data_IF_420831793309
#
_entry.id   IF_420831793309
#
_cell.length_a   1.000
_cell.length_b   1.000
_cell.length_c   1.000
_cell.angle_alpha   90.00
_cell.angle_beta   90.00
_cell.angle_gamma   90.00
#
_symmetry.space_group_name_H-M   'P 1'
#
loop_
_entity.id
_entity.type
_entity.pdbx_description
1 polymer ?
#
# COMPACT_ATOMS: atom_id res chain seq x y z
N UNK A 1 -10.17 2.91 18.02
CA UNK A 1 -10.42 1.65 16.78
C UNK A 1 -9.47 2.02 15.63
N UNK A 2 -8.72 1.70 15.13
CA UNK A 2 -8.36 2.62 13.43
C UNK A 2 -9.33 2.07 12.12
N UNK A 3 -8.82 3.04 11.49
CA UNK A 3 -9.83 2.84 10.13
C UNK A 3 -8.75 2.76 9.00
N UNK A 4 -9.18 1.40 8.08
CA UNK A 4 -8.24 1.60 7.13
C UNK A 4 -9.50 1.85 5.78
N UNK A 5 -9.04 2.16 4.75
CA UNK A 5 -9.40 1.96 3.67
C UNK A 5 -8.99 2.23 1.87
N UNK A 6 -8.72 1.19 1.80
CA UNK A 6 -8.25 1.37 -0.27
C UNK A 6 -9.09 2.48 -1.04
N UNK A 7 -8.83 3.53 -0.96
CA UNK A 7 -9.52 4.50 -1.87
C UNK A 7 -10.01 4.20 -3.15
N UNK A 8 -8.02 3.50 -3.74
CA UNK A 8 -7.32 3.15 -5.28
C UNK A 8 -6.51 1.90 -5.03
N UNK A 9 -6.82 1.00 -5.42
CA UNK A 9 -5.65 0.27 -5.66
C UNK A 9 -5.35 -0.82 -6.96
N UNK A 10 -4.50 -0.40 -7.75
CA UNK A 10 -4.19 -0.92 -8.88
C UNK A 10 -3.11 -0.44 -9.82
N UNK A 11 -2.57 -0.87 -10.40
CA UNK A 11 -1.26 -0.65 -11.17
C UNK A 11 -1.99 0.63 -12.23
N UNK A 12 -2.55 1.35 -12.20
CA UNK A 12 -2.98 2.32 -12.34
C UNK A 12 -3.21 3.80 -11.61
N UNK A 13 -3.76 3.41 -10.45
CA UNK A 13 -3.52 4.37 -8.95
C UNK A 13 -3.41 4.19 -8.05
N UNK A 14 -2.91 4.70 -7.05
CA UNK A 14 -2.90 4.09 -5.69
C UNK A 14 -3.14 5.00 -4.84
N UNK A 15 -3.97 4.64 -3.58
CA UNK A 15 -4.31 5.91 -2.43
C UNK A 15 -5.14 4.63 -1.65
N UNK A 16 -4.39 4.68 -0.54
CA UNK A 16 -5.03 4.38 0.87
C UNK A 16 -5.37 5.84 2.30
N UNK A 17 -6.44 5.20 2.72
CA UNK A 17 -6.92 5.83 3.98
C UNK A 17 -6.44 5.00 4.98
N UNK A 18 -5.89 5.87 5.99
CA UNK A 18 -5.52 5.20 7.30
C UNK A 18 -6.17 6.49 8.76
N UNK A 19 -6.51 5.76 9.36
CA UNK A 19 -6.73 7.14 10.85
C UNK A 19 -6.81 6.12 12.15
N UNK A 20 -6.64 6.80 13.01
CA UNK A 20 -6.47 5.98 14.26
C UNK A 20 -6.51 7.70 15.63
N UNK A 21 -6.80 7.33 16.66
CA UNK A 21 -6.95 8.80 18.00
C UNK A 21 -7.14 9.65 17.26
N UNK A 22 -7.77 10.16 16.33
CA UNK A 22 -8.69 11.15 15.69
C UNK A 22 -7.57 11.91 14.31
N UNK A 23 -6.55 11.36 14.60
CA UNK A 23 -5.40 11.67 12.95
C UNK A 23 -5.78 10.93 12.42
N UNK A 24 -5.68 11.49 10.99
CA UNK A 24 -6.10 10.73 9.41
C UNK A 24 -4.74 11.21 8.52
N UNK A 25 -5.10 10.02 7.70
CA UNK A 25 -3.35 10.48 6.33
C UNK A 25 -3.84 9.13 5.61
N UNK A 26 -3.06 10.11 4.39
CA UNK A 26 -3.42 9.32 3.47
C UNK A 26 -2.00 8.86 2.77
N UNK A 27 -2.22 7.34 2.41
CA UNK A 27 -0.27 6.40 1.90
C UNK A 27 -0.82 6.77 0.14
N UNK A 28 -0.03 7.56 -0.36
CA UNK A 28 -0.05 7.67 -2.05
C UNK A 28 -1.16 8.63 -2.23
N UNK A 29 -1.04 8.94 -3.73
CA UNK A 29 -2.12 9.92 -3.91
C UNK A 29 -1.78 9.84 -5.54
N UNK A 30 -1.95 8.45 -5.86
CA UNK A 30 -1.77 7.97 -7.40
C UNK A 30 -2.74 8.18 -8.11
N UNK A 31 -3.89 9.19 -8.04
CA UNK A 31 -4.64 9.39 -9.09
C UNK A 31 -5.39 10.70 -8.81
N UNK A 32 -5.98 11.31 -9.82
CA UNK A 32 -6.14 12.85 -9.76
C UNK A 32 -6.58 13.69 -8.35
N UNK A 33 -6.50 14.53 -7.80
CA UNK A 33 -6.85 14.71 -6.23
C UNK A 33 -8.45 15.05 -6.60
N UNK A 34 -9.32 15.55 -7.63
CA UNK A 34 -10.53 15.26 -8.13
C UNK A 34 -11.25 13.49 -7.44
N UNK A 35 -10.86 12.77 -8.28
CA UNK A 35 -10.92 11.55 -7.58
C UNK A 35 -10.98 11.42 -6.27
N UNK A 36 -9.80 11.65 -5.53
CA UNK A 36 -9.34 11.27 -3.90
C UNK A 36 -10.43 11.98 -3.08
N UNK A 37 -10.38 13.12 -4.08
CA UNK A 37 -11.51 13.98 -2.94
C UNK A 37 -12.81 13.40 -3.19
N UNK A 38 -13.60 13.06 -3.94
CA UNK A 38 -14.45 12.30 -4.30
C UNK A 38 -14.86 11.19 -3.41
N UNK A 39 -13.89 10.02 -3.66
CA UNK A 39 -13.89 9.30 -2.82
C UNK A 39 -14.02 9.35 -0.98
N UNK A 40 -13.34 10.01 -0.52
CA UNK A 40 -13.59 10.85 1.03
C UNK A 40 -14.48 11.08 0.78
N UNK A 41 -15.33 11.85 0.29
CA UNK A 41 -16.76 12.36 0.72
C UNK A 41 -18.22 11.11 0.51
N UNK A 42 -17.75 10.38 -0.52
CA UNK A 42 -18.46 8.69 -0.38
C UNK A 42 -18.25 8.10 0.54
N UNK A 43 -17.22 8.68 1.62
CA UNK A 43 -17.04 7.35 2.82
C UNK A 43 -17.38 8.79 3.93
N UNK A 44 -17.89 9.66 4.10
CA UNK A 44 -17.98 10.71 5.06
C UNK A 44 -16.68 11.62 5.55
N UNK A 45 -15.77 11.09 4.73
CA UNK A 45 -14.42 11.40 5.56
C UNK A 45 -14.38 13.01 4.89
N UNK A 46 -14.10 13.85 5.83
CA UNK A 46 -13.17 15.34 5.47
C UNK A 46 -12.54 15.68 4.87
N UNK A 47 -12.11 15.87 4.28
CA UNK A 47 -10.65 16.43 3.25
C UNK A 47 -9.95 17.04 4.38
N UNK A 48 -10.72 18.00 5.25
CA UNK A 48 -9.80 18.78 6.43
C UNK A 48 -9.45 17.74 7.28
N UNK A 49 -9.57 16.74 7.87
CA UNK A 49 -9.22 15.94 8.71
C UNK A 49 -7.91 15.14 8.46
N UNK A 50 -7.12 14.99 6.80
CA UNK A 50 -5.95 14.67 6.86
C UNK A 50 -5.09 15.59 7.40
N UNK A 51 -4.12 14.88 7.85
CA UNK A 51 -3.27 15.11 8.67
C UNK A 51 -1.75 15.56 8.06
N UNK A 52 -1.35 14.70 6.97
CA UNK A 52 -0.57 14.00 6.36
C UNK A 52 -0.94 13.41 4.90
N UNK A 53 -0.03 13.56 3.60
CA UNK A 53 0.36 12.54 2.82
C UNK A 53 1.81 11.49 2.92
N UNK A 54 1.67 9.87 2.89
CA UNK A 54 2.81 9.29 3.09
C UNK A 54 2.84 8.50 1.46
N UNK A 55 4.21 8.95 0.81
CA UNK A 55 4.38 8.28 0.02
C UNK A 55 5.57 7.01 -0.25
N UNK A 56 5.29 5.98 -0.51
CA UNK A 56 6.01 4.89 -0.91
C UNK A 56 6.86 5.50 -1.76
N UNK A 57 6.36 5.80 -3.34
CA UNK A 57 7.67 5.51 -4.02
C UNK A 57 7.32 6.77 -5.10
N UNK A 58 8.08 7.17 -6.32
CA UNK A 58 8.10 8.62 -7.27
C UNK A 58 7.16 7.81 -8.31
N UNK A 59 7.03 6.77 -8.78
CA UNK A 59 5.70 6.27 -9.86
C UNK A 59 4.87 6.99 -9.97
N UNK A 60 3.97 7.05 -11.44
CA UNK A 60 2.99 8.36 -11.69
C UNK A 60 1.49 7.73 -11.17
N UNK A 61 1.55 6.17 -10.63
CA UNK A 61 0.71 5.97 -10.16
C UNK A 61 0.05 5.43 -8.25
N UNK A 62 1.32 6.59 -8.19
CA UNK A 62 1.62 6.94 -6.66
C UNK A 62 1.51 7.86 -6.63
N UNK A 63 1.70 9.09 -7.21
CA UNK A 63 2.25 10.32 -7.22
C UNK A 63 1.47 11.57 -8.27
N UNK A 64 0.40 10.64 -9.58
CA UNK A 64 -0.24 11.86 -10.32
C UNK A 64 -0.84 12.98 -9.67
N UNK A 65 -1.51 12.41 -8.44
CA UNK A 65 -2.30 13.42 -7.89
C UNK A 65 -1.89 14.50 -6.66
N UNK A 66 -0.95 14.08 -6.26
CA UNK A 66 -0.10 15.07 -4.86
C UNK A 66 0.30 16.35 -5.18
N UNK A 67 0.21 17.07 -6.67
CA UNK A 67 1.13 18.15 -6.76
C UNK A 67 -0.11 19.26 -5.97
N UNK A 68 -1.54 18.75 -6.98
CA UNK A 68 -2.97 19.91 -6.72
C UNK A 68 -3.48 19.04 -5.37
N UNK A 69 -3.06 17.99 -5.07
CA UNK A 69 -3.68 17.57 -3.41
C UNK A 69 -3.18 18.82 -3.02
N UNK A 70 -2.02 18.58 -2.44
CA UNK A 70 -1.36 19.22 -1.47
C UNK A 70 -1.49 21.04 -1.66
N UNK A 71 -1.70 21.45 -2.87
CA UNK A 71 -2.66 22.71 -2.64
C UNK A 71 -3.68 23.12 -2.20
N UNK A 72 -4.67 21.77 -2.63
CA UNK A 72 -5.86 21.80 -2.03
C UNK A 72 -5.86 21.49 0.06
N UNK A 73 -4.94 20.88 0.03
CA UNK A 73 -4.79 20.39 1.72
C UNK A 73 -4.35 20.98 2.47
N UNK A 74 -2.88 21.09 1.86
CA UNK A 74 -1.66 22.08 2.95
C UNK A 74 -1.23 21.47 3.92
N UNK A 75 -1.26 20.38 3.74
CA UNK A 75 -0.41 19.09 4.50
C UNK A 75 0.78 18.47 4.37
N UNK A 76 1.60 18.61 5.38
CA UNK A 76 3.05 18.44 5.26
C UNK A 76 2.96 16.67 4.36
N UNK A 77 4.33 16.39 3.76
CA UNK A 77 4.39 15.09 2.47
C UNK A 77 5.68 14.36 3.55
N UNK A 78 5.36 13.14 3.36
CA UNK A 78 6.31 12.35 4.27
C UNK A 78 7.04 11.18 3.13
N UNK A 79 8.22 11.18 2.92
CA UNK A 79 8.92 10.22 2.09
C UNK A 79 10.35 9.73 2.78
N UNK A 80 10.60 8.75 1.80
CA UNK A 80 12.18 8.73 2.09
C UNK A 80 13.16 10.05 1.91
N UNK A 81 13.94 9.87 1.90
CA UNK A 81 14.67 10.63 1.07
C UNK A 81 15.25 11.11 -0.04
N UNK A 82 15.12 9.68 -0.31
CA UNK A 82 15.47 9.15 -1.93
C UNK A 82 13.88 9.60 -2.74
N UNK A 83 13.19 9.38 -2.53
CA UNK A 83 11.83 9.88 -2.79
C UNK A 83 11.43 10.93 -2.79
N UNK A 84 11.75 11.89 -1.85
CA UNK A 84 11.73 13.07 -1.73
C UNK A 84 12.21 14.02 -2.80
N UNK A 85 13.66 13.24 -2.82
CA UNK A 85 14.78 14.25 -3.84
C UNK A 85 14.17 13.91 -5.65
N UNK A 86 13.90 12.48 -5.74
CA UNK A 86 13.12 12.34 -6.92
C UNK A 86 11.67 13.29 -7.53
N UNK A 87 10.93 13.26 -6.24
CA UNK A 87 9.82 14.10 -6.49
C UNK A 87 9.74 15.58 -6.95
N UNK A 88 11.04 16.29 -6.17
CA UNK A 88 11.54 17.50 -6.11
C UNK A 88 12.06 17.56 -7.96
N UNK A 89 12.89 17.12 -8.11
CA UNK A 89 13.57 16.44 -9.71
C UNK A 89 12.37 16.83 -10.97
N UNK A 90 11.09 16.30 -10.26
CA UNK A 90 9.97 15.89 -11.38
C UNK A 90 9.40 17.26 -11.12
N UNK A 91 9.55 18.19 -10.13
CA UNK A 91 8.98 19.18 -10.11
C UNK A 91 7.47 18.97 -9.21
N UNK A 92 7.15 17.93 -9.04
CA UNK A 92 6.05 17.77 -7.90
C UNK A 92 5.97 18.22 -7.25
N UNK A 93 7.01 18.48 -6.24
CA UNK A 93 7.10 19.09 -4.91
C UNK A 93 8.32 20.63 -5.14
N UNK A 94 8.31 21.30 -4.38
CA UNK A 94 8.99 22.34 -4.44
C UNK A 94 9.99 22.21 -3.27
N UNK A 95 11.34 22.65 -3.03
CA UNK A 95 12.60 22.65 -2.19
C UNK A 95 12.27 21.97 -0.98
N UNK A 96 11.10 22.77 -0.25
CA UNK A 96 10.52 23.20 1.25
C UNK A 96 9.61 22.60 0.91
N UNK A 97 9.07 21.99 0.30
CA UNK A 97 8.20 21.48 0.67
C UNK A 97 8.93 19.36 1.03
N UNK A 98 7.64 18.49 1.31
CA UNK A 98 8.05 17.11 2.41
C UNK A 98 9.08 17.14 3.08
N UNK A 99 9.37 16.32 3.99
CA UNK A 99 9.63 15.92 5.23
C UNK A 99 10.07 14.40 5.40
N UNK A 100 11.24 14.18 5.41
CA UNK A 100 12.37 13.07 5.45
C UNK A 100 11.98 12.12 6.68
N UNK A 101 10.80 11.29 6.66
CA UNK A 101 10.65 10.52 7.38
C UNK A 101 11.13 9.82 8.67
N UNK A 102 12.69 9.43 7.77
CA UNK A 102 13.84 8.67 8.84
C UNK A 102 14.39 9.64 9.80
N UNK A 103 14.33 10.90 9.38
CA UNK A 103 14.50 12.57 10.36
C UNK A 103 13.84 13.15 11.12
N UNK A 104 12.49 12.63 11.01
CA UNK A 104 11.39 13.14 12.12
C UNK A 104 11.33 12.34 13.19
N UNK A 105 11.55 13.57 14.38
CA UNK A 105 12.05 12.52 15.37
C UNK A 105 10.51 12.30 16.56
N UNK A 106 9.51 12.80 15.97
CA UNK A 106 7.74 13.18 16.69
C UNK A 106 7.02 13.81 15.14
N UNK A 107 6.01 13.06 14.75
CA UNK A 107 4.48 13.64 14.24
C UNK A 107 3.46 14.62 15.01
N UNK A 108 2.98 15.45 14.78
CA UNK A 108 1.86 15.46 15.64
C UNK A 108 0.83 14.21 14.81
N UNK A 109 0.72 13.04 14.91
CA UNK A 109 -0.33 12.11 15.00
C UNK A 109 -0.35 11.26 16.62
N UNK A 110 -1.71 11.03 16.56
CA UNK A 110 -2.10 9.95 17.35
C UNK A 110 -1.56 8.66 17.04
N UNK A 111 -0.79 8.10 16.23
CA UNK A 111 -0.04 7.04 16.25
C UNK A 111 1.72 6.66 15.82
N UNK A 112 2.46 6.01 15.98
CA UNK A 112 3.56 5.86 15.46
C UNK A 112 3.49 5.60 14.22
N UNK A 113 4.61 5.92 13.22
CA UNK A 113 4.77 5.45 11.69
C UNK A 113 6.05 5.15 11.58
N UNK A 114 6.45 3.90 11.18
CA UNK A 114 7.61 3.42 10.31
C UNK A 114 7.46 3.28 8.72
N UNK A 115 8.65 3.50 8.50
CA UNK A 115 9.13 3.22 6.88
C UNK A 115 9.95 2.02 6.96
N UNK A 116 9.82 1.39 6.05
CA UNK A 116 10.77 0.26 5.67
C UNK A 116 11.25 0.28 4.50
N UNK A 117 12.21 -0.30 3.98
CA UNK A 117 12.30 -0.61 2.10
C UNK A 117 12.02 -1.83 1.79
N UNK A 118 11.05 -1.48 0.58
CA UNK A 118 10.51 -2.83 -0.75
C UNK A 118 11.54 -2.70 -1.66
N UNK A 119 11.91 -3.84 -1.67
CA UNK A 119 12.40 -4.24 -3.61
C UNK A 119 11.75 -4.13 -4.56
N UNK A 120 12.08 -2.54 -4.96
CA UNK A 120 11.25 -1.99 -6.58
C UNK A 120 12.28 -1.25 -6.96
N UNK A 121 11.85 -1.35 -8.13
CA UNK A 121 12.71 -0.78 -9.49
C UNK A 121 13.03 1.25 -9.32
N UNK A 122 12.32 2.02 -8.21
CA UNK A 122 11.97 2.59 -7.65
C UNK A 122 12.76 3.43 -5.99
N UNK A 123 14.26 4.63 -6.55
CA UNK A 123 15.02 4.73 -5.42
C UNK A 123 14.32 5.23 -4.67
N UNK A 124 14.66 4.61 -3.02
CA UNK A 124 13.83 4.73 -2.02
C UNK A 124 12.51 4.04 -1.59
N UNK A 125 11.97 3.27 -2.30
CA UNK A 125 10.89 2.54 -2.43
C UNK A 125 10.98 2.21 -1.21
N UNK A 126 9.41 2.02 -0.14
CA UNK A 126 9.17 1.57 0.71
C UNK A 126 8.02 1.42 1.26
N UNK A 127 7.48 0.25 2.03
CA UNK A 127 6.03 0.49 3.15
C UNK A 127 6.09 0.90 4.35
N UNK A 128 5.13 1.03 5.25
CA UNK A 128 4.72 1.86 6.02
C UNK A 128 4.11 0.72 7.03
N UNK A 129 4.19 0.87 7.93
CA UNK A 129 3.41 0.12 9.44
C UNK A 129 3.17 1.28 10.16
N UNK A 130 1.85 1.53 10.71
CA UNK A 130 1.25 2.43 11.61
C UNK A 130 0.90 1.56 12.83
N UNK A 131 1.23 1.91 13.70
CA UNK A 131 1.40 1.66 15.13
C UNK A 131 0.20 2.64 16.07
N UNK A 132 -0.86 2.08 15.90
CA UNK A 132 -2.04 2.85 17.26
C UNK A 132 -1.78 2.92 18.57
N UNK A 133 -2.31 3.59 19.33
CA UNK A 133 -1.88 3.40 20.87
C UNK A 133 -2.50 2.28 21.68
N UNK A 134 -2.98 1.29 20.85
CA UNK A 134 -3.55 -0.13 21.42
C UNK A 134 -2.39 -1.40 20.69
N UNK A 135 -1.51 -0.62 20.01
CA UNK A 135 -0.65 -1.35 19.77
C UNK A 135 -0.76 -2.50 18.21
N UNK A 136 -1.85 -2.32 18.14
CA UNK A 136 -2.40 -3.29 16.84
C UNK A 136 -2.27 -3.13 15.27
N UNK A 137 -0.84 -3.25 14.95
CA UNK A 137 -0.21 -2.49 14.09
C UNK A 137 -0.98 -2.66 12.92
N UNK A 138 -0.65 -1.81 11.57
CA UNK A 138 -0.89 -2.07 10.57
C UNK A 138 -0.31 -1.44 9.23
N UNK A 139 0.29 -2.52 8.88
CA UNK A 139 1.09 -2.68 7.68
C UNK A 139 0.62 -1.99 5.93
N UNK A 140 1.25 -1.36 5.31
CA UNK A 140 0.83 -1.08 3.64
C UNK A 140 1.69 -1.18 2.91
N UNK A 141 2.26 -2.20 2.15
CA UNK A 141 3.46 -2.96 1.59
C UNK A 141 2.72 -3.39 0.11
N UNK A 142 3.28 -2.19 -0.95
CA UNK A 142 2.83 -2.75 -2.50
C UNK A 142 3.97 -2.14 -2.87
N UNK A 143 4.21 -2.56 -4.20
CA UNK A 143 5.72 -2.36 -5.21
C UNK A 143 6.47 -3.02 -4.72
N UNK A 144 6.60 -4.21 -4.88
CA UNK A 144 7.95 -5.22 -4.15
C UNK A 144 7.81 -6.39 -5.69
N UNK A 145 9.13 -6.74 -5.35
CA UNK A 145 9.38 -7.77 -6.68
C UNK A 145 9.52 -9.62 -5.68
N UNK A 146 10.01 -9.18 -4.74
CA UNK A 146 9.78 -9.66 -3.58
C UNK A 146 9.49 -9.79 -2.11
N UNK A 147 9.68 -10.42 -1.19
CA UNK A 147 9.07 -10.42 0.35
C UNK A 147 10.89 -10.94 0.80
N UNK A 148 11.67 -9.47 1.19
CA UNK A 148 12.92 -9.33 1.68
C UNK A 148 12.72 -9.37 2.98
N UNK A 149 13.82 -9.72 3.25
CA UNK A 149 14.28 -10.50 5.00
C UNK A 149 13.65 -8.57 6.01
N UNK A 150 14.25 -7.76 4.98
CA UNK A 150 13.58 -6.69 6.05
C UNK A 150 11.71 -6.35 5.25
N UNK A 151 11.25 -6.72 4.65
CA UNK A 151 9.66 -6.43 4.51
C UNK A 151 9.30 -7.38 5.58
N UNK A 152 9.45 -8.70 5.75
CA UNK A 152 9.06 -9.92 6.37
C UNK A 152 8.82 -9.07 7.79
N UNK A 153 10.43 -9.08 8.30
CA UNK A 153 10.32 -8.15 9.28
C UNK A 153 9.12 -7.07 9.83
N UNK A 154 9.47 -6.02 8.88
CA UNK A 154 8.34 -5.07 9.07
C UNK A 154 6.86 -5.52 9.47
N UNK A 155 6.41 -6.44 8.96
CA UNK A 155 4.98 -6.53 8.38
C UNK A 155 4.72 -7.75 9.56
N UNK A 156 5.84 -8.53 9.63
CA UNK A 156 5.62 -9.55 10.75
C UNK A 156 4.79 -9.18 12.92
N UNK A 157 3.89 -10.05 13.01
CA UNK A 157 3.18 -9.18 13.83
C UNK A 157 1.86 -8.08 13.58
N UNK A 158 2.01 -7.49 12.31
CA UNK A 158 1.35 -6.84 12.25
C UNK A 158 -0.20 -6.94 11.88
N UNK A 159 -1.53 -6.67 12.73
CA UNK A 159 -2.92 -7.50 13.29
C UNK A 159 -3.56 -7.04 11.57
N UNK A 160 -3.17 -6.23 10.72
CA UNK A 160 -3.81 -6.04 9.23
C UNK A 160 -2.67 -5.66 8.77
N UNK A 161 -2.58 -6.42 7.37
CA UNK A 161 -1.52 -6.50 6.14
C UNK A 161 -2.22 -5.97 5.20
N UNK A 162 -1.57 -4.73 4.56
CA UNK A 162 -2.12 -4.71 2.99
C UNK A 162 -0.74 -5.12 2.13
N UNK A 163 -0.90 -6.04 1.57
CA UNK A 163 0.07 -6.46 0.72
C UNK A 163 -0.52 -6.78 -0.73
N UNK A 164 0.93 -6.59 -1.80
CA UNK A 164 0.94 -6.75 -3.06
C UNK A 164 0.51 -8.07 -3.77
N UNK A 165 -0.39 -8.14 -4.31
CA UNK A 165 -0.61 -9.60 -5.25
C UNK A 165 -0.89 -8.82 -6.75
N UNK A 166 0.30 -8.76 -7.19
CA UNK A 166 0.20 -8.04 -8.79
C UNK A 166 -0.85 -8.74 -9.62
N UNK A 167 -0.03 -10.69 -9.83
CA UNK A 167 -0.44 -10.39 -11.23
C UNK A 167 0.10 -12.23 -10.92
N UNK A 168 -1.18 -12.82 -11.97
CA UNK A 168 -0.82 -14.28 -12.10
C UNK A 168 0.36 -14.47 -13.25
N UNK A 169 1.03 -15.32 -12.91
CA UNK A 169 2.57 -15.21 -13.69
C UNK A 169 2.54 -16.35 -15.25
N UNK A 170 1.02 -16.98 -15.09
CA UNK A 170 0.12 -17.60 -16.42
C UNK A 170 -0.08 -16.36 -17.51
N UNK A 171 -1.04 -16.21 -16.91
CA UNK A 171 -1.66 -14.65 -17.62
C UNK A 171 -0.76 -13.52 -17.94
N UNK A 172 0.31 -13.70 -17.38
CA UNK A 172 1.42 -12.28 -17.51
C UNK A 172 2.64 -13.10 -18.82
N UNK A 173 2.68 -13.97 -18.53
CA UNK A 173 3.46 -14.66 -19.63
C UNK A 173 2.96 -14.94 -21.17
N UNK A 174 1.80 -15.50 -21.07
CA UNK A 174 1.02 -15.72 -22.23
C UNK A 174 -0.03 -14.63 -22.28
N UNK A 175 0.23 -13.15 -21.57
CA UNK A 175 -0.79 -11.77 -22.58
C UNK A 175 0.13 -11.05 -22.75
N UNK A 176 -0.53 -10.08 -23.24
CA UNK A 176 -0.16 -8.95 -24.20
C UNK A 176 1.24 -8.40 -24.10
N UNK A 177 1.76 -8.26 -23.54
CA UNK A 177 2.53 -6.66 -22.66
C UNK A 177 4.16 -7.80 -23.03
N UNK A 178 4.78 -6.49 -23.95
CA UNK A 178 5.86 -6.79 -24.87
C UNK A 178 7.08 -7.41 -23.91
N UNK A 179 7.66 -8.63 -24.37
CA UNK A 179 8.46 -9.63 -23.75
C UNK A 179 9.76 -8.66 -22.38
N UNK A 180 10.23 -7.34 -22.81
CA UNK A 180 10.97 -6.77 -22.02
C UNK A 180 10.16 -6.52 -20.29
N UNK A 181 8.89 -5.95 -20.92
CA UNK A 181 8.28 -5.61 -19.49
C UNK A 181 8.18 -6.52 -18.64
N UNK A 182 7.58 -7.92 -19.48
CA UNK A 182 7.60 -8.90 -18.44
C UNK A 182 8.00 -9.54 -17.82
N UNK A 183 9.51 -9.58 -18.29
CA UNK A 183 10.75 -9.48 -17.51
C UNK A 183 10.96 -8.50 -16.15
N UNK A 184 10.69 -7.10 -16.75
CA UNK A 184 10.59 -6.63 -15.63
C UNK A 184 9.76 -6.62 -14.46
N UNK A 185 8.42 -7.15 -14.53
CA UNK A 185 7.54 -7.61 -13.71
C UNK A 185 7.76 -8.80 -12.82
N UNK A 186 8.90 -9.94 -13.53
CA UNK A 186 8.86 -11.08 -13.13
C UNK A 186 10.37 -11.01 -12.05
N UNK A 187 10.85 -10.01 -12.42
CA UNK A 187 12.14 -9.73 -11.82
C UNK A 187 11.35 -9.11 -9.80
N UNK A 188 13.15 -9.66 -9.29
CA UNK A 188 12.86 -9.66 -7.71
C UNK A 188 12.77 -7.65 -6.89
N UNK A 189 12.81 -6.94 -8.17
CA UNK A 189 12.74 -5.42 -8.00
C UNK A 189 11.31 -4.95 -9.06
N UNK A 190 10.48 -5.92 -9.30
CA UNK A 190 9.39 -5.46 -10.02
C UNK A 190 7.96 -5.96 -9.34
N UNK A 191 7.11 -6.23 -9.40
CA UNK A 191 6.27 -7.11 -8.56
C UNK A 191 6.05 -8.54 -8.07
N UNK A 192 4.77 -8.30 -7.01
CA UNK A 192 4.81 -9.86 -6.27
C UNK A 192 4.00 -10.33 -6.77
N UNK A 193 3.81 -11.66 -7.50
CA UNK A 193 2.93 -13.02 -8.09
C UNK A 193 1.63 -12.95 -7.15
N UNK A 194 0.69 -13.48 -7.32
CA UNK A 194 -0.21 -14.30 -6.42
C UNK A 194 0.75 -15.24 -5.75
N UNK A 195 1.07 -16.06 -6.02
CA UNK A 195 1.74 -17.47 -5.88
C UNK A 195 2.62 -16.61 -4.49
N UNK A 196 3.31 -15.81 -4.99
CA UNK A 196 4.46 -14.95 -3.84
C UNK A 196 4.01 -14.71 -2.95
N UNK A 197 2.89 -13.62 -3.31
CA UNK A 197 2.08 -13.43 -1.71
C UNK A 197 1.29 -14.42 -1.09
N UNK A 198 0.89 -15.23 -1.76
CA UNK A 198 0.22 -16.19 -0.68
C UNK A 198 0.82 -17.31 0.18
N UNK A 199 2.28 -17.67 -0.64
CA UNK A 199 3.44 -18.39 0.51
C UNK A 199 3.96 -17.48 1.53
N UNK A 200 3.36 -16.30 1.49
CA UNK A 200 3.90 -14.94 2.97
C UNK A 200 2.75 -15.24 4.13
N UNK A 201 1.52 -15.45 3.53
CA UNK A 201 0.29 -15.30 4.66
C UNK A 201 -0.19 -16.56 5.35
N UNK A 202 0.47 -17.77 5.33
CA UNK A 202 -0.13 -18.69 6.53
C UNK A 202 1.21 -18.20 7.97
N UNK A 203 2.64 -17.43 7.25
CA UNK A 203 3.48 -17.39 8.39
C UNK A 203 2.96 -15.78 8.87
N UNK A 204 2.62 -14.71 8.46
CA UNK A 204 1.39 -13.77 8.96
C UNK A 204 0.58 -13.98 9.87
N UNK A 205 -0.62 -15.08 9.29
CA UNK A 205 -1.43 -15.18 10.34
C UNK A 205 -1.29 -16.03 11.57
N UNK A 206 -0.21 -16.51 11.46
CA UNK A 206 0.25 -17.26 12.61
C UNK A 206 1.33 -16.46 13.38
N UNK A 207 1.80 -15.50 13.41
CA UNK A 207 2.17 -14.01 13.68
C UNK A 207 1.39 -13.04 14.21
N UNK A 208 0.15 -13.16 13.61
CA UNK A 208 -0.85 -12.61 14.36
C UNK A 208 -1.85 -11.61 13.11
N UNK A 209 -1.82 -11.54 12.23
CA UNK A 209 -2.67 -11.34 11.37
C UNK A 209 -3.78 -11.73 11.48
N UNK A 210 -4.89 -10.91 11.45
CA UNK A 210 -6.43 -10.84 11.21
C UNK A 210 -6.72 -10.44 9.89
N UNK A 211 -6.52 -9.56 9.31
CA UNK A 211 -7.16 -8.53 8.33
C UNK A 211 -5.98 -8.57 7.11
N UNK A 212 -6.14 -9.43 5.98
CA UNK A 212 -5.62 -9.35 4.78
C UNK A 212 -6.17 -8.69 3.83
N UNK A 213 -5.28 -7.84 3.47
CA UNK A 213 -6.08 -6.94 2.31
C UNK A 213 -4.81 -7.31 0.96
N UNK A 214 -5.43 -7.98 -0.37
CA UNK A 214 -4.55 -8.22 -1.12
C UNK A 214 -4.42 -7.04 -2.36
N UNK A 215 -3.44 -6.01 -2.52
CA UNK A 215 -3.55 -4.95 -3.13
C UNK A 215 -2.90 -5.01 -4.62
N UNK A 216 -2.75 -3.74 -5.11
CA UNK A 216 -2.16 -3.50 -6.23
C UNK A 216 -2.27 -4.57 -7.69
N UNK A 217 -3.47 -5.02 -7.88
CA UNK A 217 -3.91 -5.62 -8.68
C UNK A 217 -3.37 -5.28 -9.95
N UNK A 218 -2.45 -5.88 -11.00
CA UNK A 218 -2.31 -5.97 -12.43
C UNK A 218 -4.19 -6.14 -12.89
N UNK A 219 -4.73 -4.77 -14.40
CA UNK A 219 -5.40 -5.23 -15.09
C UNK A 219 -5.73 -6.06 -16.19
N UNK A 220 -4.27 -6.63 -16.32
CA UNK A 220 -4.39 -7.42 -17.77
C UNK A 220 -3.84 -8.50 -17.50
N UNK A 221 -3.25 -8.93 -16.28
CA UNK A 221 -2.79 -9.69 -15.65
C UNK A 221 -2.61 -10.39 -14.36
N UNK A 222 -4.45 -10.12 -14.14
CA UNK A 222 -5.14 -10.02 -12.67
C UNK A 222 -6.19 -10.21 -12.83
N UNK A 223 -6.87 -11.07 -11.87
CA UNK A 223 -8.36 -10.74 -11.73
C UNK A 223 -8.34 -11.14 -9.93
N UNK A 224 -9.50 -10.32 -9.51
CA UNK A 224 -9.57 -10.13 -8.12
C UNK A 224 -10.03 -11.71 -7.83
N UNK A 225 -10.48 -12.45 -8.07
CA UNK A 225 -11.24 -13.92 -7.83
C UNK A 225 -9.82 -14.64 -8.17
N UNK A 226 -8.73 -14.92 -8.87
CA UNK A 226 -7.79 -15.44 -8.98
C UNK A 226 -7.03 -14.91 -8.06
N UNK A 227 -6.60 -13.90 -7.58
CA UNK A 227 -5.71 -13.58 -6.16
C UNK A 227 -6.69 -14.15 -5.28
N UNK A 228 -7.61 -14.10 -5.00
CA UNK A 228 -7.83 -14.67 -4.26
C UNK A 228 -7.98 -16.08 -3.88
N UNK A 229 -8.38 -16.89 -5.23
CA UNK A 229 -8.48 -17.87 -4.65
C UNK A 229 -6.99 -18.64 -4.63
N UNK A 230 -5.69 -18.21 -5.27
CA UNK A 230 -4.70 -18.50 -4.91
C UNK A 230 -4.29 -18.30 -3.57
N UNK A 231 -4.82 -16.99 -2.63
CA UNK A 231 -4.31 -16.94 -1.66
C UNK A 231 -4.82 -17.72 0.16
N UNK A 232 -6.91 -17.68 -0.53
CA UNK A 232 -7.08 -18.52 0.28
C UNK A 232 -6.60 -20.13 -0.11
N UNK A 233 -6.59 -20.88 -1.21
CA UNK A 233 -6.22 -22.15 -1.24
C UNK A 233 -4.77 -22.80 -0.23
N UNK A 234 -3.88 -21.50 -0.36
CA UNK A 234 -2.52 -21.75 0.63
C UNK A 234 -2.54 -21.41 1.82
N UNK A 235 -3.62 -20.57 2.20
CA UNK A 235 -3.74 -20.66 3.48
C UNK A 235 -4.49 -21.92 4.12
N UNK A 236 -5.51 -22.10 3.14
CA UNK A 236 -6.19 -23.65 3.63
C UNK A 236 -5.40 -24.88 3.81
N UNK A 237 -4.58 -25.48 2.96
CA UNK A 237 -3.45 -26.14 2.95
C UNK A 237 -2.79 -25.93 4.16
N UNK A 238 -2.15 -24.71 4.84
CA UNK A 238 -1.48 -24.58 5.77
C UNK A 238 -2.58 -24.65 7.21
N UNK A 239 -3.91 -25.31 6.92
CA UNK A 239 -4.54 -25.55 8.54
C UNK A 239 -5.59 -24.31 8.64
N UNK A 240 -4.79 -23.25 8.17
CA UNK A 240 -5.70 -21.44 8.43
C UNK A 240 -7.22 -21.66 7.86
N UNK A 241 -8.39 -21.10 8.64
CA UNK A 241 -9.57 -20.89 8.39
C UNK A 241 -10.15 -19.74 8.19
N UNK A 242 -10.45 -19.55 6.70
CA UNK A 242 -11.34 -17.60 6.76
C UNK A 242 -12.27 -17.65 7.73
N UNK A 243 -12.71 -16.84 8.18
CA UNK A 243 -13.69 -16.16 9.41
C UNK A 243 -13.52 -16.58 11.01
N UNK A 244 -12.29 -17.77 11.06
CA UNK A 244 -11.99 -18.03 12.45
C UNK A 244 -10.51 -17.32 12.36
N UNK A 245 -9.19 -17.90 11.60
CA UNK A 245 -8.24 -17.21 11.81
C UNK A 245 -7.87 -16.45 11.00
N UNK A 246 -8.07 -15.88 10.17
CA UNK A 246 -8.16 -14.65 9.00
C UNK A 246 -9.77 -14.05 8.21
N UNK A 247 -9.05 -12.68 7.98
CA UNK A 247 -10.16 -12.01 7.12
C UNK A 247 -9.12 -11.74 5.82
N UNK A 248 -10.06 -12.21 4.34
CA UNK A 248 -9.02 -11.80 3.61
C UNK A 248 -10.41 -11.11 2.81
N UNK A 249 -9.43 -10.02 1.53
CA UNK A 249 -10.69 -9.18 1.16
C UNK A 249 -9.66 -9.03 -0.22
N UNK A 250 -9.99 -8.44 -1.57
CA UNK A 250 -8.65 -7.92 -2.29
C UNK A 250 -9.50 -6.41 -2.66
N UNK A 251 -8.52 -5.20 -2.34
CA UNK A 251 -8.95 -4.11 -2.64
C UNK A 251 -9.08 -4.14 -4.43
N UNK A 252 -10.27 -3.20 -4.19
CA UNK A 252 -10.74 -3.14 -5.78
C UNK A 252 -10.15 -1.50 -6.26
N UNK A 253 -10.16 -1.53 -7.71
CA UNK A 253 -9.20 -0.52 -8.24
C UNK A 253 -9.93 1.14 -8.09
N UNK A 254 -11.07 0.90 -7.41
CA UNK A 254 -11.48 2.18 -6.72
C UNK A 254 -12.66 1.96 -5.33
N UNK A 255 -13.24 2.80 -4.87
CA UNK A 255 -14.17 2.74 -3.93
C UNK A 255 -14.15 1.40 -2.76
N UNK A 256 -12.98 1.24 -2.60
CA UNK A 256 -12.76 0.30 -1.68
C UNK A 256 -13.48 0.90 0.23
N UNK A 257 -14.11 -0.18 0.92
CA UNK A 257 -14.97 -0.20 2.12
C UNK A 257 -14.12 0.35 2.96
N UNK A 258 -14.39 1.18 4.23
CA UNK A 258 -13.42 1.56 5.63
C UNK A 258 -13.85 0.35 6.03
N UNK A 259 -12.91 0.01 6.59
CA UNK A 259 -12.42 -1.23 7.54
C UNK A 259 -12.12 -0.98 9.05
N UNK A 260 -12.72 -1.30 9.64
CA UNK A 260 -12.22 -1.12 11.18
C UNK A 260 -11.74 -2.36 11.86
N UNK A 261 -10.50 -1.45 12.16
CA UNK A 261 -9.71 -2.51 12.32
C UNK A 261 -8.86 -2.32 14.04
#
# INVERSE_FOLDING_TARGET
>A
MAKLSPLFSSSSGNCFYYASGGSAVLVDAGVSCKQILTALAQRSIAPESICAVFITHSHDDHVRGLRVLLNRLKVPVLASAQTLQTLRQKQILTPEQGLDITRVQSLPLAFGVQLFATSHDCPGSGGYVFTPENGEKTAICTDLGEVTETVRRAILGCKTVVIESNHDVGMLQNGSYPYPLKQRILSSQGHLSNGCCATELPGLVRAGAREIVLAHLSKENNTPQLAEITAVSVLTENGLQRGSDYRLQVAPPSGGPVLYI
#
